data_IF_420958531507
#
_entry.id   IF_420958531507
#
_cell.length_a   1.000
_cell.length_b   1.000
_cell.length_c   1.000
_cell.angle_alpha   90.00
_cell.angle_beta   90.00
_cell.angle_gamma   90.00
#
_symmetry.space_group_name_H-M   'P 1'
#
loop_
_entity.id
_entity.type
_entity.pdbx_description
1 polymer ?
#
# COMPACT_ATOMS: atom_id res chain seq x y z
N UNK A 1 35.16 -10.58 27.78
CA UNK A 1 34.58 -10.02 26.42
C UNK A 1 32.88 -11.12 26.17
N UNK A 2 32.53 -12.02 26.52
CA UNK A 2 31.27 -13.09 26.00
C UNK A 2 29.94 -12.05 26.44
N UNK A 3 30.13 -11.72 27.60
CA UNK A 3 28.61 -10.59 27.86
C UNK A 3 28.89 -9.05 27.19
N UNK A 4 29.63 -8.69 26.47
CA UNK A 4 29.85 -7.78 25.49
C UNK A 4 29.09 -8.12 24.14
N UNK A 5 29.75 -9.46 23.91
CA UNK A 5 29.47 -10.17 22.55
C UNK A 5 27.55 -10.17 22.62
N UNK A 6 27.09 -11.16 23.57
CA UNK A 6 25.49 -11.16 24.19
C UNK A 6 24.87 -10.22 24.56
N UNK A 7 25.45 -9.25 24.95
CA UNK A 7 24.80 -7.76 24.56
C UNK A 7 24.14 -7.14 23.33
N UNK A 8 25.58 -6.78 22.36
CA UNK A 8 25.00 -6.24 21.02
C UNK A 8 24.05 -7.86 20.24
N UNK A 9 24.49 -8.87 20.91
CA UNK A 9 23.80 -9.78 20.13
C UNK A 9 22.14 -9.73 20.57
N UNK A 10 21.81 -9.32 21.38
CA UNK A 10 20.04 -9.31 21.81
C UNK A 10 19.96 -7.38 21.58
N UNK A 11 20.86 -6.67 21.85
CA UNK A 11 20.62 -5.33 20.44
C UNK A 11 20.06 -5.59 19.13
N UNK A 12 21.14 -6.10 18.53
CA UNK A 12 20.44 -6.61 17.26
C UNK A 12 19.32 -7.59 16.76
N UNK A 13 18.96 -8.18 18.17
CA UNK A 13 17.60 -9.43 17.89
C UNK A 13 16.62 -8.14 17.79
N UNK A 14 16.31 -7.16 19.02
CA UNK A 14 15.45 -5.83 19.63
C UNK A 14 15.27 -5.16 18.34
N UNK A 15 16.78 -4.60 17.49
CA UNK A 15 16.51 -4.06 16.03
C UNK A 15 16.01 -4.84 15.13
N UNK A 16 16.00 -5.97 14.80
CA UNK A 16 15.30 -6.50 14.06
C UNK A 16 13.78 -6.87 14.42
N UNK A 17 13.28 -7.22 16.05
CA UNK A 17 12.38 -6.65 16.01
C UNK A 17 11.59 -5.61 15.34
N UNK A 18 12.60 -4.75 15.88
CA UNK A 18 11.58 -3.05 15.34
C UNK A 18 11.29 -3.13 13.93
N UNK A 19 12.26 -3.27 13.32
CA UNK A 19 12.11 -3.37 11.64
C UNK A 19 10.88 -4.30 11.43
N UNK A 20 11.04 -5.44 11.69
CA UNK A 20 9.83 -6.52 11.60
C UNK A 20 8.28 -5.82 11.84
N UNK A 21 8.15 -5.30 13.29
CA UNK A 21 7.40 -4.79 13.65
C UNK A 21 6.29 -3.92 12.61
N UNK A 22 7.56 -2.72 12.19
CA UNK A 22 7.15 -1.57 11.95
C UNK A 22 6.78 -1.84 10.14
N UNK A 23 7.81 -3.07 9.66
CA UNK A 23 6.78 -3.42 8.29
C UNK A 23 5.77 -4.05 8.40
N UNK A 24 5.25 -5.12 9.66
CA UNK A 24 4.03 -5.66 9.81
C UNK A 24 2.82 -4.77 9.77
N UNK A 25 3.32 -3.15 10.26
CA UNK A 25 2.31 -2.14 10.95
C UNK A 25 2.03 -1.40 9.45
N UNK A 26 3.57 -0.78 8.69
CA UNK A 26 3.22 -0.14 8.03
C UNK A 26 3.07 -0.77 6.24
N UNK A 27 3.26 -1.89 6.15
CA UNK A 27 3.53 -2.63 4.59
C UNK A 27 5.29 -2.42 4.24
N UNK A 28 5.19 -3.15 3.30
CA UNK A 28 6.46 -3.19 2.72
C UNK A 28 6.74 -2.03 1.77
N UNK A 29 7.60 -1.00 1.45
CA UNK A 29 7.61 0.09 0.75
C UNK A 29 7.71 -0.33 -0.74
N UNK A 30 8.55 -1.71 -0.96
CA UNK A 30 8.39 -2.00 -2.44
C UNK A 30 7.01 -2.15 -2.67
N UNK A 31 6.18 -3.08 -2.25
CA UNK A 31 4.85 -3.56 -1.98
C UNK A 31 4.08 -1.88 -2.53
N UNK A 32 4.30 -1.40 -1.48
CA UNK A 32 3.98 -0.22 -1.30
C UNK A 32 3.49 0.50 -2.92
N UNK A 33 4.81 0.50 -3.21
CA UNK A 33 5.26 1.17 -4.82
C UNK A 33 4.70 0.80 -5.94
N UNK A 34 4.77 -0.82 -5.80
CA UNK A 34 3.90 -1.60 -6.77
C UNK A 34 2.66 -1.72 -7.06
N UNK A 35 1.97 -1.08 -5.75
CA UNK A 35 0.28 -1.07 -5.59
C UNK A 35 0.01 0.42 -6.16
N UNK A 36 0.98 1.35 -6.28
CA UNK A 36 0.68 2.63 -6.88
C UNK A 36 0.68 2.36 -8.57
N UNK A 37 2.11 1.96 -9.20
CA UNK A 37 2.02 1.68 -10.38
C UNK A 37 0.75 0.93 -10.78
N UNK A 38 0.64 -0.62 -10.27
CA UNK A 38 -0.95 -1.13 -10.64
C UNK A 38 -2.24 -0.19 -10.87
N UNK A 39 -2.15 0.57 -9.68
CA UNK A 39 -3.45 1.06 -9.83
C UNK A 39 -3.13 2.35 -10.82
N UNK A 40 -2.21 3.14 -10.91
CA UNK A 40 -1.76 3.98 -12.20
C UNK A 40 -2.36 3.21 -13.47
N UNK A 41 -1.71 2.07 -14.07
CA UNK A 41 -1.76 1.25 -15.06
C UNK A 41 -3.39 1.07 -15.31
N UNK A 42 -4.01 0.59 -14.04
CA UNK A 42 -5.31 -0.07 -14.04
C UNK A 42 -6.68 1.36 -14.37
N UNK A 43 -6.57 2.59 -14.10
CA UNK A 43 -6.77 3.81 -14.24
C UNK A 43 -6.71 4.23 -15.33
N UNK A 44 -5.46 4.23 -16.23
CA UNK A 44 -5.09 4.78 -17.78
C UNK A 44 -5.72 3.59 -18.27
N UNK A 45 -5.76 2.30 -18.32
CA UNK A 45 -6.12 1.44 -19.27
C UNK A 45 -7.97 1.48 -18.71
N UNK A 46 -8.91 1.48 -18.03
CA UNK A 46 -10.04 1.43 -17.91
C UNK A 46 -10.81 3.22 -18.09
N UNK A 47 -10.04 3.80 -17.58
CA UNK A 47 -11.05 5.38 -17.78
C UNK A 47 -9.63 6.16 -18.79
N UNK A 48 -8.98 5.94 -19.75
CA UNK A 48 -8.71 6.69 -20.13
C UNK A 48 -8.19 8.46 -20.89
N UNK A 49 -9.60 9.01 -20.86
CA UNK A 49 -10.56 9.67 -21.28
C UNK A 49 -10.47 10.86 -19.55
N UNK A 50 -10.23 10.03 -18.40
CA UNK A 50 -9.96 10.84 -17.23
C UNK A 50 -8.17 10.59 -16.79
N UNK A 51 -8.29 12.18 -15.91
CA UNK A 51 -6.76 11.77 -15.25
C UNK A 51 -7.00 11.82 -13.55
N UNK A 52 -6.17 11.01 -13.04
CA UNK A 52 -6.39 10.59 -11.83
C UNK A 52 -4.90 10.79 -10.80
N UNK A 53 -4.88 10.88 -9.89
CA UNK A 53 -3.77 11.65 -9.26
C UNK A 53 -4.19 10.32 -7.34
N UNK A 54 -3.58 10.04 -7.66
CA UNK A 54 -2.98 8.99 -6.17
C UNK A 54 -3.06 10.03 -5.34
N UNK A 55 -3.55 9.93 -4.05
CA UNK A 55 -3.14 11.19 -2.86
C UNK A 55 -3.04 10.71 -1.73
N UNK A 56 -2.98 9.20 -1.36
CA UNK A 56 -2.83 8.40 -0.49
C UNK A 56 -2.77 7.18 -0.66
N UNK A 57 -1.86 6.27 -0.19
CA UNK A 57 -1.46 5.03 0.32
C UNK A 57 -1.26 4.47 1.54
N UNK A 58 -2.18 3.73 2.00
CA UNK A 58 -2.41 3.43 3.00
C UNK A 58 -2.48 1.61 3.77
N UNK A 59 -1.87 1.31 4.61
CA UNK A 59 -1.55 -0.54 4.52
C UNK A 59 -2.38 -1.01 5.70
N UNK A 60 -2.84 -1.83 5.42
CA UNK A 60 -4.59 -2.64 6.45
C UNK A 60 -3.20 -3.80 6.84
N UNK A 61 -2.91 -3.97 7.97
CA UNK A 61 -2.38 -5.01 8.23
C UNK A 61 -3.41 -6.24 8.60
N UNK A 62 -3.84 -6.24 8.91
CA UNK A 62 -5.25 -7.43 8.99
C UNK A 62 -5.62 -8.41 7.85
N UNK A 63 -5.57 -7.59 7.14
CA UNK A 63 -5.97 -8.61 5.24
C UNK A 63 -4.26 -8.30 4.64
N UNK A 64 -3.19 -7.32 5.02
CA UNK A 64 -2.17 -7.56 4.06
C UNK A 64 -2.56 -6.41 2.54
N UNK A 65 -3.80 -5.66 2.96
CA UNK A 65 -4.22 -4.93 1.48
C UNK A 65 -3.34 -3.29 1.76
N UNK A 66 -2.90 -2.91 0.68
CA UNK A 66 -2.78 -1.44 0.12
C UNK A 66 -4.32 -0.80 -0.25
N UNK A 67 -4.50 0.29 0.58
CA UNK A 67 -5.64 0.95 -0.20
C UNK A 67 -5.30 2.50 -0.39
N UNK A 68 -5.25 2.07 -1.87
CA UNK A 68 -5.02 3.38 -2.78
C UNK A 68 -6.03 4.29 -3.35
N UNK A 69 -5.89 5.53 -2.18
CA UNK A 69 -6.67 6.63 -2.54
C UNK A 69 -6.40 7.40 -3.86
N UNK A 70 -7.42 7.91 -4.30
CA UNK A 70 -7.34 8.31 -5.61
C UNK A 70 -8.52 9.41 -6.23
N UNK A 71 -8.70 10.66 -6.59
CA UNK A 71 -9.25 11.41 -7.13
C UNK A 71 -8.75 11.86 -8.43
N UNK A 72 -10.18 12.42 -9.30
CA UNK A 72 -9.95 12.72 -10.82
C UNK A 72 -9.32 14.28 -10.40
N UNK A 73 -8.78 14.86 -11.58
CA UNK A 73 -8.02 16.17 -11.93
C UNK A 73 -8.97 16.82 -11.68
N UNK A 74 -10.06 16.98 -12.00
CA UNK A 74 -11.46 17.65 -11.95
C UNK A 74 -11.93 18.08 -10.44
N UNK A 75 -11.36 16.81 -9.45
CA UNK A 75 -12.31 17.09 -8.16
C UNK A 75 -13.11 15.83 -8.23
N UNK A 76 -14.08 15.50 -9.17
CA UNK A 76 -15.40 15.43 -9.17
C UNK A 76 -15.80 13.38 -8.75
N UNK A 77 -14.68 13.14 -9.06
CA UNK A 77 -14.69 11.56 -8.84
C UNK A 77 -13.23 11.15 -8.06
N UNK A 78 -13.81 10.17 -6.58
CA UNK A 78 -13.13 9.79 -5.66
C UNK A 78 -13.29 8.30 -5.36
N UNK A 79 -12.64 7.95 -5.30
CA UNK A 79 -12.08 6.51 -4.33
C UNK A 79 -11.26 5.96 -4.12
N UNK A 80 -11.31 4.80 -3.53
CA UNK A 80 -10.52 4.01 -3.04
C UNK A 80 -10.54 2.73 -3.91
N UNK A 81 -8.74 2.05 -3.93
CA UNK A 81 -8.22 1.19 -4.46
C UNK A 81 -7.83 0.32 -3.86
N UNK A 82 -8.45 -1.39 -3.57
CA UNK A 82 -7.47 -1.87 -2.66
C UNK A 82 -6.68 -3.08 -3.38
N UNK A 83 -5.71 -2.91 -3.18
CA UNK A 83 -4.47 -3.84 -3.76
C UNK A 83 -3.53 -4.67 -2.51
N UNK A 84 -4.20 -6.03 -2.80
CA UNK A 84 -4.15 -7.49 -1.99
C UNK A 84 -3.28 -8.43 -3.13
N UNK A 85 -1.94 -8.75 -2.61
CA UNK A 85 -1.07 -10.01 -3.35
C UNK A 85 -0.72 -9.81 -4.68
N UNK A 86 -0.26 -8.04 -5.09
CA UNK A 86 -0.03 -7.62 -6.39
C UNK A 86 -1.34 -7.77 -7.51
N UNK A 87 -2.75 -7.89 -6.75
CA UNK A 87 -3.80 -7.51 -7.81
C UNK A 87 -4.66 -6.76 -7.02
N UNK A 88 -5.24 -5.71 -8.06
CA UNK A 88 -6.60 -4.90 -7.79
C UNK A 88 -7.76 -5.82 -6.97
N UNK A 89 -8.42 -5.32 -6.35
CA UNK A 89 -9.79 -6.22 -5.90
C UNK A 89 -11.01 -5.32 -6.16
N UNK A 90 -11.96 -5.43 -7.32
CA UNK A 90 -13.22 -5.14 -7.41
C UNK A 90 -14.30 -5.32 -6.61
N UNK A 91 -13.94 -6.44 -5.93
CA UNK A 91 -15.21 -7.65 -5.09
C UNK A 91 -15.46 -6.32 -3.80
N UNK A 92 -16.75 -5.89 -4.26
CA UNK A 92 -17.48 -5.14 -2.71
C UNK A 92 -17.56 -3.44 -2.92
N UNK A 93 -17.14 -2.68 -4.15
CA UNK A 93 -16.82 -1.60 -3.94
C UNK A 93 -17.25 -1.41 -5.65
N UNK A 94 -18.84 -1.06 -6.23
CA UNK A 94 -19.01 -0.29 -7.31
C UNK A 94 -18.06 0.92 -7.08
N UNK A 95 -16.82 0.76 -8.16
CA UNK A 95 -16.05 1.56 -8.00
C UNK A 95 -16.46 2.76 -9.16
N UNK A 96 -17.04 3.86 -8.56
CA UNK A 96 -17.86 5.28 -9.18
C UNK A 96 -17.55 5.66 -10.01
N UNK A 97 -17.62 4.91 -11.24
CA UNK A 97 -17.51 5.42 -12.80
C UNK A 97 -18.62 4.69 -13.44
N UNK A 98 -19.68 3.93 -12.67
CA UNK A 98 -21.06 3.36 -13.41
C UNK A 98 -21.85 4.77 -13.76
N UNK A 99 -21.74 5.46 -14.56
CA UNK A 99 -22.39 6.49 -15.33
C UNK A 99 -24.10 7.13 -14.25
#
# INVERSE_FOLDING_TARGET
MKAKATFLSIIGIVLLLFVFIYFSLNGNPVTKENSRELVSAYLKENYPEESFKITNISYYPGEGTYIVHVISKDGKIEGNIDVRNGRIRTEGAEFPFRQ
#
